data_IF_446942430459
#
_entry.id   IF_446942430459
#
_cell.length_a   1.000
_cell.length_b   1.000
_cell.length_c   1.000
_cell.angle_alpha   90.00
_cell.angle_beta   90.00
_cell.angle_gamma   90.00
#
_symmetry.space_group_name_H-M   'P 1'
#
loop_
_entity.id
_entity.type
_entity.pdbx_description
1 polymer ?
#
# COMPACT_ATOMS: atom_id res chain seq x y z
N UNK A 1 -2.51 11.03 -6.51
CA UNK A 1 -1.89 9.95 -7.24
C UNK A 1 -1.22 10.10 -8.47
N UNK A 2 -0.30 10.05 -8.62
CA UNK A 2 0.90 9.82 -9.27
C UNK A 2 0.78 8.90 -10.51
N UNK A 3 1.26 9.32 -12.04
CA UNK A 3 1.12 8.10 -12.56
C UNK A 3 1.85 8.52 -14.01
N UNK A 4 2.67 7.57 -14.27
CA UNK A 4 3.74 6.96 -14.99
C UNK A 4 3.42 6.47 -15.79
N UNK A 5 4.08 6.48 -17.32
CA UNK A 5 4.32 5.47 -18.39
C UNK A 5 5.71 5.29 -18.87
N UNK A 6 5.52 3.63 -18.75
CA UNK A 6 6.75 2.95 -18.89
C UNK A 6 6.95 2.68 -20.74
N UNK A 7 8.29 3.06 -21.02
CA UNK A 7 8.17 2.55 -22.58
C UNK A 7 9.23 0.86 -22.26
N UNK A 8 8.12 -0.07 -22.62
CA UNK A 8 8.84 -1.05 -23.36
C UNK A 8 7.89 -1.91 -24.26
N UNK A 9 7.67 -2.50 -25.43
CA UNK A 9 7.36 -3.09 -25.88
C UNK A 9 5.80 -2.83 -26.33
N UNK A 10 5.19 -3.18 -24.69
CA UNK A 10 3.20 -2.57 -25.10
C UNK A 10 3.22 -1.32 -23.61
N UNK A 11 2.92 -0.16 -24.34
CA UNK A 11 3.08 1.23 -23.31
C UNK A 11 2.13 1.39 -22.23
N UNK A 12 2.21 1.26 -21.37
CA UNK A 12 1.46 0.77 -19.63
C UNK A 12 1.43 1.97 -18.91
N UNK A 13 0.48 2.34 -18.47
CA UNK A 13 0.03 3.33 -17.49
C UNK A 13 0.51 2.58 -16.18
N UNK A 14 0.96 3.51 -15.15
CA UNK A 14 1.29 2.92 -13.79
C UNK A 14 1.22 4.21 -13.19
N UNK A 15 0.34 3.32 -11.67
CA UNK A 15 -0.29 4.57 -10.91
C UNK A 15 0.64 3.98 -9.67
N UNK A 16 0.82 4.47 -8.84
CA UNK A 16 1.41 4.75 -7.70
C UNK A 16 0.70 5.92 -6.52
N UNK A 17 0.84 6.00 -5.38
CA UNK A 17 -0.02 6.99 -4.34
C UNK A 17 1.18 7.08 -3.19
N UNK A 18 1.84 8.52 -2.91
CA UNK A 18 2.56 8.61 -1.25
C UNK A 18 1.46 8.48 -0.51
N UNK A 19 0.26 8.76 -0.65
CA UNK A 19 -0.89 8.77 0.01
C UNK A 19 -1.41 7.14 0.98
N UNK A 20 -1.01 6.30 -0.06
CA UNK A 20 -1.61 4.79 -0.02
C UNK A 20 -0.20 3.96 0.23
N UNK A 21 0.63 3.72 0.97
CA UNK A 21 2.03 2.96 0.47
C UNK A 21 1.73 1.76 0.33
N UNK A 22 2.13 1.28 -0.67
CA UNK A 22 2.02 -0.02 -1.23
C UNK A 22 1.26 0.07 -2.56
N UNK A 23 0.23 0.93 -3.18
CA UNK A 23 -0.51 0.89 -3.80
C UNK A 23 0.77 1.23 -5.06
N UNK A 24 0.37 -0.12 -5.86
CA UNK A 24 0.80 0.05 -7.35
C UNK A 24 -0.02 -0.57 -8.22
N UNK A 25 -0.45 0.13 -9.48
CA UNK A 25 -1.65 -0.13 -10.30
C UNK A 25 -1.14 -0.18 -11.82
N UNK A 26 -1.69 -1.04 -12.36
CA UNK A 26 -1.35 -1.04 -14.18
C UNK A 26 -2.36 -1.22 -14.94
N UNK A 27 -2.68 -0.45 -16.07
CA UNK A 27 -3.00 -0.40 -17.30
C UNK A 27 -2.83 -0.18 -18.41
N UNK A 28 -3.25 -0.58 -19.57
CA UNK A 28 -3.79 -0.32 -20.86
C UNK A 28 -3.33 1.30 -21.05
N UNK A 29 -4.81 1.24 -20.55
CA UNK A 29 -5.27 3.13 -20.27
C UNK A 29 -4.75 3.94 -19.10
N UNK A 30 -5.38 4.98 -18.75
CA UNK A 30 -5.42 6.00 -17.87
C UNK A 30 -6.32 5.20 -16.79
N UNK A 31 -7.41 5.71 -17.62
CA UNK A 31 -8.78 5.10 -16.93
C UNK A 31 -8.83 3.76 -16.42
N UNK A 32 -8.33 2.96 -17.18
CA UNK A 32 -8.48 1.09 -16.59
C UNK A 32 -7.71 0.80 -15.33
N UNK A 33 -6.37 2.06 -15.10
CA UNK A 33 -5.45 1.85 -14.47
C UNK A 33 -5.83 2.44 -13.26
N UNK A 34 -6.40 3.81 -13.27
CA UNK A 34 -7.43 4.53 -12.41
C UNK A 34 -8.74 3.70 -11.49
N UNK A 35 -9.09 2.80 -12.23
CA UNK A 35 -10.01 1.55 -11.88
C UNK A 35 -9.27 0.48 -10.89
N UNK A 36 -8.58 0.15 -11.39
CA UNK A 36 -7.61 -0.69 -11.05
C UNK A 36 -7.04 -0.30 -9.65
N UNK A 37 -6.16 1.21 -9.62
CA UNK A 37 -5.50 1.76 -8.75
C UNK A 37 -6.68 1.88 -7.41
N UNK A 38 -8.17 2.35 -7.91
CA UNK A 38 -9.38 2.45 -6.79
C UNK A 38 -9.22 0.91 -5.63
N UNK A 39 -9.35 0.06 -6.72
CA UNK A 39 -9.93 -1.47 -5.74
C UNK A 39 -8.21 -2.02 -5.24
N UNK A 40 -7.67 -1.58 -5.64
CA UNK A 40 -6.37 -1.61 -4.61
C UNK A 40 -6.19 -0.84 -3.39
N UNK A 41 -6.59 0.60 -3.63
CA UNK A 41 -6.76 1.10 -2.52
C UNK A 41 -7.06 0.93 -1.41
N UNK A 42 -8.47 0.69 -1.62
CA UNK A 42 -9.52 -0.01 -0.88
C UNK A 42 -9.10 -1.43 -0.34
N UNK A 43 -8.70 -2.60 -0.94
CA UNK A 43 -7.86 -3.52 -0.39
C UNK A 43 -6.89 -2.94 0.83
N UNK A 44 -6.13 -2.35 0.45
CA UNK A 44 -4.73 -1.91 1.65
C UNK A 44 -5.86 -1.58 2.43
N UNK A 45 -6.62 -0.13 2.50
CA UNK A 45 -7.20 0.29 3.39
C UNK A 45 -7.64 -0.38 4.37
N UNK A 46 -8.56 -1.38 3.91
CA UNK A 46 -9.54 -2.58 4.57
C UNK A 46 -8.10 -3.79 5.01
N UNK A 47 -7.00 -4.34 5.24
CA UNK A 47 -6.50 -5.16 5.54
C UNK A 47 -5.60 -4.43 6.16
N UNK A 48 -5.42 -3.42 6.32
CA UNK A 48 -4.81 -1.97 7.39
C UNK A 48 -5.49 -2.16 8.67
N UNK A 49 -6.86 -1.75 7.78
CA UNK A 49 -7.97 -1.78 9.01
C UNK A 49 -8.55 -2.95 10.24
N UNK A 50 -8.09 -4.17 8.80
CA UNK A 50 -8.01 -5.32 10.24
C UNK A 50 -6.79 -5.79 10.72
N UNK A 51 -6.08 -5.65 10.16
CA UNK A 51 -4.57 -5.75 11.06
C UNK A 51 -4.41 -4.38 12.24
N UNK A 52 -5.43 -3.30 12.15
CA UNK A 52 -5.22 -2.65 13.48
C UNK A 52 -6.17 -3.16 14.37
N UNK A 53 -7.36 -3.17 14.04
CA UNK A 53 -8.24 -3.82 14.76
C UNK A 53 -7.80 -5.49 15.46
N UNK A 54 -7.02 -6.25 14.74
CA UNK A 54 -6.47 -7.53 15.45
C UNK A 54 -5.41 -7.43 16.53
N UNK A 55 -4.26 -6.09 16.12
CA UNK A 55 -3.63 -5.82 17.11
C UNK A 55 -4.04 -5.14 18.18
N UNK A 56 -5.04 -4.39 17.63
CA UNK A 56 -5.98 -3.52 19.09
C UNK A 56 -6.37 -4.50 20.27
N UNK A 57 -7.04 -5.93 20.10
CA UNK A 57 -7.63 -7.13 20.59
C UNK A 57 -6.15 -7.46 21.45
N UNK A 58 -5.32 -7.81 20.73
CA UNK A 58 -3.59 -8.03 21.21
C UNK A 58 -3.20 -7.53 22.17
N UNK A 59 -3.10 -6.38 22.21
CA UNK A 59 -2.51 -5.02 22.92
C UNK A 59 -3.13 -5.19 24.15
N UNK A 60 -4.59 -5.36 24.47
CA UNK A 60 -5.60 -5.49 25.64
C UNK A 60 -5.03 -6.48 26.35
N UNK A 61 -4.12 -7.93 25.81
CA UNK A 61 -3.65 -8.56 26.59
C UNK A 61 -2.15 -9.13 27.04
N UNK A 62 -1.07 -8.22 26.67
CA UNK A 62 -0.02 -8.30 26.83
C UNK A 62 1.43 -7.03 26.11
N UNK A 63 1.96 -6.48 27.05
CA UNK A 63 3.46 -6.09 27.54
C UNK A 63 3.81 -6.34 26.55
N UNK A 64 4.51 -5.60 25.48
CA UNK A 64 5.24 -5.69 24.41
C UNK A 64 6.66 -5.19 25.23
N UNK A 65 7.28 -6.13 25.42
CA UNK A 65 8.59 -6.22 25.85
C UNK A 65 9.54 -6.36 24.41
N UNK A 66 9.78 -5.08 23.81
CA UNK A 66 10.43 -5.09 22.46
C UNK A 66 11.84 -4.58 22.63
N UNK A 67 13.10 -5.33 22.34
CA UNK A 67 14.31 -4.52 22.43
C UNK A 67 14.84 -4.17 21.65
N UNK A 68 14.93 -2.41 21.75
CA UNK A 68 14.94 -1.62 20.68
C UNK A 68 16.72 -1.15 20.43
N UNK A 69 17.39 -2.01 19.35
CA UNK A 69 18.84 -2.39 19.19
C UNK A 69 18.71 -0.35 18.24
N UNK A 70 19.83 0.57 18.75
CA UNK A 70 20.11 1.31 17.97
C UNK A 70 22.01 0.67 17.79
N UNK A 71 21.90 1.44 16.72
CA UNK A 71 23.43 1.20 15.98
C UNK A 71 23.86 2.75 16.12
N UNK A 72 24.53 2.98 16.85
CA UNK A 72 25.21 4.94 16.56
C UNK A 72 26.68 4.53 15.89
N UNK A 73 26.95 5.48 15.17
CA UNK A 73 28.01 5.15 13.91
C UNK A 73 29.54 6.04 14.88
#
# INVERSE_FOLDING_TARGET
>A
MPMKRRSGLKGVYLATSEDVPGLVAQGRTVSETMEIARDVARKLLEARAEIHESIKMQQAADSLDIQLVVNAE
#
